data_IF_595793158378
#
_entry.id   IF_595793158378
#
_cell.length_a   1.000
_cell.length_b   1.000
_cell.length_c   1.000
_cell.angle_alpha   90.00
_cell.angle_beta   90.00
_cell.angle_gamma   90.00
#
_symmetry.space_group_name_H-M   'P 1'
#
loop_
_entity.id
_entity.type
_entity.pdbx_description
1 polymer ?
#
# COMPACT_ATOMS: atom_id res chain seq x y z
N UNK A 1 -4.97 -0.99 14.13
CA UNK A 1 -5.61 -0.28 15.01
C UNK A 1 -6.41 -1.11 16.66
N UNK A 2 -6.96 -1.69 16.30
CA UNK A 2 -8.19 -2.30 17.05
C UNK A 2 -7.58 -3.74 17.25
N UNK A 3 -7.00 -4.11 16.43
CA UNK A 3 -6.29 -5.79 16.73
C UNK A 3 -5.24 -6.09 17.83
N UNK A 4 -4.55 -5.27 18.20
CA UNK A 4 -3.63 -5.18 19.75
C UNK A 4 -4.46 -4.91 20.93
N UNK A 5 -5.41 -4.33 20.66
CA UNK A 5 -6.72 -4.06 21.91
C UNK A 5 -7.63 -4.94 22.04
N UNK A 6 -7.96 -5.97 21.41
CA UNK A 6 -9.09 -6.73 20.88
C UNK A 6 -9.16 -8.01 22.51
N UNK A 7 -9.87 -8.12 23.11
CA UNK A 7 -9.88 -8.70 24.27
C UNK A 7 -9.20 -7.80 25.71
N UNK A 8 -8.64 -6.84 25.74
CA UNK A 8 -8.42 -5.66 26.71
C UNK A 8 -9.09 -4.91 27.01
N UNK A 9 -9.43 -3.93 26.04
CA UNK A 9 -10.05 -2.51 26.41
C UNK A 9 -11.68 -2.86 26.08
N UNK A 10 -12.50 -1.65 27.09
CA UNK A 10 -13.60 -1.57 27.07
C UNK A 10 -14.48 -1.01 25.91
N UNK A 11 -15.53 -1.14 25.81
CA UNK A 11 -16.28 -0.88 24.75
C UNK A 11 -16.28 1.21 23.80
N UNK A 12 -15.88 2.25 25.49
CA UNK A 12 -15.58 3.24 25.17
C UNK A 12 -14.31 3.36 24.61
N UNK A 13 -13.25 2.49 25.40
CA UNK A 13 -11.77 2.58 25.21
C UNK A 13 -11.61 2.15 23.74
N UNK A 14 -11.99 1.60 23.02
CA UNK A 14 -12.06 0.79 21.15
C UNK A 14 -12.61 2.10 20.77
N UNK A 15 -13.69 2.87 20.88
CA UNK A 15 -14.17 3.73 20.38
C UNK A 15 -13.15 5.04 20.17
N UNK A 16 -12.41 5.44 21.34
CA UNK A 16 -10.99 6.41 21.11
C UNK A 16 -10.02 6.43 20.64
N UNK A 17 -9.51 4.91 20.69
CA UNK A 17 -8.72 3.94 19.96
C UNK A 17 -8.82 4.49 18.66
N UNK A 18 -10.14 3.57 17.57
CA UNK A 18 -10.88 3.88 16.66
C UNK A 18 -10.30 5.71 15.68
N UNK A 19 -11.20 6.19 16.55
CA UNK A 19 -11.16 7.63 16.23
C UNK A 19 -9.67 8.21 15.91
N UNK A 20 -9.02 7.98 17.36
CA UNK A 20 -7.30 8.43 17.07
C UNK A 20 -7.01 7.51 15.97
N UNK A 21 -6.84 6.83 15.63
CA UNK A 21 -6.31 5.61 14.56
C UNK A 21 -6.37 6.80 13.25
N UNK A 22 -7.93 6.56 13.29
CA UNK A 22 -8.15 7.25 11.52
C UNK A 22 -7.65 8.55 11.58
N UNK A 23 -7.73 9.49 12.76
CA UNK A 23 -7.15 10.87 12.42
C UNK A 23 -5.21 10.42 12.42
N UNK A 24 -4.62 9.57 12.84
CA UNK A 24 -3.19 9.57 12.53
C UNK A 24 -3.31 8.89 11.62
N UNK A 25 -3.72 7.87 11.19
CA UNK A 25 -3.58 6.82 9.46
C UNK A 25 -3.55 8.15 8.45
N UNK A 26 -4.48 8.91 8.44
CA UNK A 26 -4.99 10.11 7.95
C UNK A 26 -4.21 10.93 7.76
N UNK A 27 -3.43 11.90 8.80
CA UNK A 27 -2.21 12.42 8.71
C UNK A 27 -1.03 11.90 8.53
N UNK A 28 -0.81 10.66 8.88
CA UNK A 28 0.68 10.17 8.66
C UNK A 28 0.46 10.01 6.77
N UNK A 29 -0.89 9.33 6.17
CA UNK A 29 -0.56 9.27 4.98
C UNK A 29 0.01 10.56 4.01
N UNK A 30 -1.11 11.57 4.57
CA UNK A 30 -1.17 13.04 3.65
C UNK A 30 0.72 13.67 3.90
N UNK A 31 1.13 13.39 4.88
CA UNK A 31 2.60 13.98 5.08
C UNK A 31 3.28 13.40 4.51
N UNK A 32 3.56 12.01 4.07
CA UNK A 32 3.87 11.09 3.54
C UNK A 32 4.31 11.06 2.40
N UNK A 33 3.01 11.60 1.44
CA UNK A 33 2.60 11.53 -0.02
C UNK A 33 2.88 13.14 -0.34
N UNK A 34 3.30 14.29 1.01
CA UNK A 34 3.68 15.48 0.48
C UNK A 34 5.04 15.95 0.83
N UNK A 35 5.79 14.78 1.69
CA UNK A 35 7.12 15.21 1.63
C UNK A 35 8.18 13.87 1.04
N UNK A 36 7.72 12.30 1.77
CA UNK A 36 8.37 11.61 1.71
C UNK A 36 8.14 11.02 -0.48
N UNK A 37 7.07 11.14 -0.99
CA UNK A 37 7.34 11.06 -2.19
C UNK A 37 8.10 12.21 -3.16
N UNK A 38 7.48 13.07 -2.76
CA UNK A 38 8.09 14.23 -3.68
C UNK A 38 9.35 14.71 -3.53
N UNK A 39 10.24 14.00 -2.22
CA UNK A 39 11.56 14.26 -2.28
C UNK A 39 12.53 12.97 -2.32
N UNK A 40 12.02 11.34 -1.78
CA UNK A 40 12.57 10.36 -1.52
C UNK A 40 11.97 9.52 -2.54
N UNK A 41 11.06 9.81 -3.30
CA UNK A 41 10.44 8.42 -4.12
C UNK A 41 10.03 7.27 -3.15
N UNK A 42 9.56 8.01 -2.49
CA UNK A 42 8.47 6.31 -1.13
C UNK A 42 7.48 6.44 -1.54
N UNK A 43 6.93 5.49 -2.46
CA UNK A 43 5.78 5.44 -3.37
C UNK A 43 5.01 4.28 -2.61
N UNK A 44 4.20 4.54 -1.55
CA UNK A 44 3.40 3.48 -0.85
C UNK A 44 1.73 3.38 -1.32
N UNK A 45 2.15 3.28 -2.56
CA UNK A 45 0.80 3.27 -3.55
C UNK A 45 -0.78 2.80 -2.94
N UNK A 46 -0.74 1.79 -1.89
CA UNK A 46 -1.85 1.17 -1.03
C UNK A 46 -1.90 1.64 0.05
N UNK A 47 -1.00 2.70 1.14
CA UNK A 47 -1.24 3.35 1.77
C UNK A 47 -0.60 2.44 3.17
N UNK A 48 -0.02 1.19 3.05
CA UNK A 48 0.00 0.45 3.54
C UNK A 48 0.89 0.78 5.20
N UNK A 49 1.72 1.32 5.53
CA UNK A 49 2.42 1.88 6.10
C UNK A 49 1.52 2.89 7.15
N UNK A 50 1.03 4.22 6.32
CA UNK A 50 0.18 4.29 7.37
C UNK A 50 -0.67 4.26 7.85
N UNK A 51 -1.86 2.91 7.47
CA UNK A 51 -2.83 2.03 7.92
C UNK A 51 -2.52 0.99 8.83
N UNK A 52 -1.44 0.16 8.52
CA UNK A 52 -1.17 -0.76 9.16
C UNK A 52 0.15 -0.34 9.75
N UNK A 53 0.96 0.00 9.76
CA UNK A 53 2.18 0.30 10.39
C UNK A 53 1.76 1.55 11.74
N UNK A 54 1.32 2.80 11.33
CA UNK A 54 1.15 3.53 12.12
C UNK A 54 -0.58 3.42 12.70
N UNK A 55 -0.95 2.65 12.57
CA UNK A 55 -2.30 2.00 12.99
C UNK A 55 -2.28 1.08 14.10
N UNK A 56 -1.09 0.38 13.79
CA UNK A 56 -0.33 -0.88 14.25
C UNK A 56 0.34 -0.30 15.76
N UNK A 57 1.40 0.51 15.88
CA UNK A 57 1.92 1.16 16.08
C UNK A 57 1.12 2.02 17.62
N UNK A 58 -0.29 2.90 17.02
CA UNK A 58 -1.08 3.64 17.88
C UNK A 58 -2.06 2.53 18.92
N UNK A 59 -2.44 1.84 18.43
CA UNK A 59 -3.47 0.29 18.71
C UNK A 59 -2.07 -0.46 19.99
N UNK A 60 -1.04 -1.08 19.26
CA UNK A 60 -0.48 -1.35 20.69
C UNK A 60 -0.02 -0.47 21.79
N UNK A 61 0.06 0.74 21.76
CA UNK A 61 0.60 2.15 23.14
C UNK A 61 -1.00 2.21 23.50
N UNK A 62 -1.94 2.17 22.65
CA UNK A 62 -2.88 2.99 23.59
C UNK A 62 -3.79 1.29 24.24
N UNK A 63 -3.76 0.14 23.65
CA UNK A 63 -3.84 -0.73 24.53
C UNK A 63 -2.95 -0.49 26.03
N UNK A 64 -1.74 -0.49 25.92
CA UNK A 64 -1.25 -0.29 27.05
C UNK A 64 -1.82 1.11 27.93
N UNK A 65 -2.54 1.91 27.49
CA UNK A 65 -3.29 2.85 28.79
C UNK A 65 -4.78 2.60 28.96
N UNK A 66 -5.80 1.49 28.16
CA UNK A 66 -6.58 1.70 28.24
C UNK A 66 -7.03 0.39 28.63
N UNK A 67 -5.81 -0.86 28.50
CA UNK A 67 -6.32 -2.47 29.12
C UNK A 67 -6.87 -2.41 30.33
N UNK A 68 -8.45 -2.92 30.50
CA UNK A 68 -8.77 -3.09 31.73
C UNK A 68 -9.34 -4.61 32.14
N UNK A 69 -8.42 -4.56 33.55
CA UNK A 69 -8.33 -5.88 34.02
C UNK A 69 -9.64 -7.45 34.03
N UNK A 70 -11.04 -6.15 34.01
CA UNK A 70 -12.31 -7.15 34.13
C UNK A 70 -12.34 -7.34 32.61
N UNK A 71 -11.21 -7.20 31.63
CA UNK A 71 -11.72 -8.07 30.41
C UNK A 71 -11.05 -8.52 30.01
N UNK A 72 -9.62 -8.40 29.91
CA UNK A 72 -8.32 -9.18 29.79
C UNK A 72 -7.44 -9.61 30.80
N UNK A 73 -7.61 -9.24 32.03
CA UNK A 73 -6.92 -10.00 33.41
C UNK A 73 -6.09 -8.85 33.73
N UNK A 74 -5.63 -7.88 32.77
CA UNK A 74 -4.21 -6.81 32.60
C UNK A 74 -5.04 -5.40 33.08
N UNK A 75 -4.42 -4.48 34.17
CA UNK A 75 -4.74 -3.51 34.05
C UNK A 75 -3.71 -2.54 32.97
N UNK A 76 -4.67 -1.72 32.51
CA UNK A 76 -3.62 -0.25 31.90
C UNK A 76 -3.40 0.70 32.78
N UNK A 77 -2.65 1.81 31.91
CA UNK A 77 -2.44 3.15 32.72
C UNK A 77 -3.77 4.11 33.40
N UNK A 78 -5.08 3.40 32.69
CA UNK A 78 -6.12 4.54 33.46
C UNK A 78 -6.68 3.59 34.02
N UNK A 79 -6.28 2.28 34.85
CA UNK A 79 -6.47 1.87 35.89
C UNK A 79 -5.22 1.63 36.93
N UNK A 80 -4.06 2.60 36.91
CA UNK A 80 -3.09 2.86 37.42
C UNK A 80 -1.55 1.83 37.18
N UNK A 81 -1.67 1.11 35.83
CA UNK A 81 -0.56 0.25 35.23
C UNK A 81 0.39 0.87 34.26
N UNK A 82 0.95 2.08 34.62
CA UNK A 82 1.55 2.64 33.47
C UNK A 82 3.17 2.26 32.94
N UNK A 83 3.51 0.79 33.56
CA UNK A 83 4.17 -0.30 33.40
C UNK A 83 3.94 -0.91 31.79
N UNK A 84 3.09 -0.82 31.41
CA UNK A 84 2.10 -1.88 30.46
C UNK A 84 2.23 -1.12 29.05
N UNK A 85 2.26 0.24 29.27
CA UNK A 85 2.44 1.41 27.96
C UNK A 85 4.04 0.90 28.07
N UNK A 86 5.02 1.35 29.15
CA UNK A 86 6.32 0.72 29.08
C UNK A 86 6.42 -0.15 28.33
N UNK A 87 6.37 -1.33 28.40
CA UNK A 87 6.29 -3.08 28.19
C UNK A 87 5.68 -3.22 26.87
N UNK A 88 4.39 -2.60 26.42
CA UNK A 88 3.94 -1.99 25.05
C UNK A 88 4.99 -1.05 23.79
N UNK A 89 5.37 -0.42 24.52
CA UNK A 89 6.29 0.74 23.77
C UNK A 89 7.25 0.11 23.48
N UNK A 90 8.03 -0.71 24.41
CA UNK A 90 9.03 -1.68 24.19
C UNK A 90 9.09 -2.49 22.95
N UNK A 91 7.91 -3.53 22.97
CA UNK A 91 7.64 -4.07 22.16
C UNK A 91 7.70 -3.57 20.91
N UNK A 92 7.04 -2.46 20.87
CA UNK A 92 6.95 -1.57 19.49
C UNK A 92 8.35 -1.79 18.76
N UNK A 93 9.10 -0.59 19.31
CA UNK A 93 10.19 -0.40 19.19
C UNK A 93 11.04 -1.96 18.95
N UNK A 94 11.39 -2.85 19.39
CA UNK A 94 11.93 -4.71 19.25
C UNK A 94 11.29 -5.01 17.83
N UNK A 95 9.89 -4.64 17.45
CA UNK A 95 9.05 -5.08 16.58
C UNK A 95 9.63 -4.17 15.14
N UNK A 96 9.31 -2.87 15.08
CA UNK A 96 9.57 -2.02 14.44
C UNK A 96 11.63 -2.16 13.96
N UNK A 97 12.45 -2.49 15.19
CA UNK A 97 13.98 -2.76 14.44
C UNK A 97 14.08 -4.15 13.64
N UNK A 98 13.57 -4.91 14.30
CA UNK A 98 13.21 -6.77 13.76
C UNK A 98 12.66 -6.31 11.87
N UNK A 99 11.89 -5.62 12.34
CA UNK A 99 10.67 -5.66 10.93
C UNK A 99 11.65 -4.77 9.91
N UNK A 100 12.38 -4.18 10.44
CA UNK A 100 13.05 -3.25 9.26
C UNK A 100 14.54 -3.33 8.50
N UNK A 101 15.13 -4.19 9.99
CA UNK A 101 16.62 -4.89 9.22
C UNK A 101 15.80 -5.79 8.53
N UNK A 102 15.53 -7.07 9.07
CA UNK A 102 14.67 -8.28 8.52
C UNK A 102 14.44 -8.09 6.72
N UNK A 103 13.03 -7.10 6.78
CA UNK A 103 12.55 -6.58 5.46
C UNK A 103 14.08 -6.32 4.25
N UNK A 104 14.97 -5.04 5.19
CA UNK A 104 15.78 -4.50 4.48
C UNK A 104 17.06 -5.77 3.92
N UNK A 105 17.32 -6.58 4.92
CA UNK A 105 18.31 -7.69 4.43
C UNK A 105 17.56 -8.40 2.96
N UNK A 106 16.29 -9.00 3.45
CA UNK A 106 15.78 -10.07 2.68
C UNK A 106 15.74 -9.20 0.94
N UNK A 107 15.23 -7.73 1.12
CA UNK A 107 15.07 -6.92 -0.56
C UNK A 107 16.69 -6.84 -0.84
N UNK A 108 17.81 -6.91 -0.31
CA UNK A 108 18.92 -6.58 -0.83
C UNK A 108 19.12 -7.88 -1.22
N UNK A 109 19.30 -9.21 -0.27
CA UNK A 109 19.37 -10.36 -1.20
C UNK A 109 18.10 -11.02 -2.11
N UNK A 110 17.79 -10.16 -2.54
CA UNK A 110 16.32 -10.76 -3.66
C UNK A 110 16.97 -9.66 -4.72
N UNK A 111 16.99 -8.76 -4.78
CA UNK A 111 17.99 -7.74 -5.39
C UNK A 111 19.07 -8.29 -6.15
N UNK A 112 20.09 -8.89 -5.75
CA UNK A 112 21.11 -9.54 -5.84
C UNK A 112 20.92 -10.63 -6.85
N UNK A 113 19.63 -11.69 -6.65
CA UNK A 113 19.52 -12.65 -7.40
C UNK A 113 18.09 -12.32 -8.63
N UNK A 114 17.34 -11.01 -8.72
CA UNK A 114 16.47 -10.81 -9.81
C UNK A 114 16.11 -9.70 -9.29
N UNK A 115 16.17 -8.24 -10.28
CA UNK A 115 15.58 -7.12 -10.52
C UNK A 115 13.71 -7.65 -9.59
N UNK A 116 13.61 -6.57 -8.33
CA UNK A 116 12.16 -7.05 -7.92
C UNK A 116 11.45 -6.21 -8.49
N UNK A 117 11.91 -4.64 -9.39
CA UNK A 117 11.07 -3.69 -9.77
C UNK A 117 10.56 -4.47 -11.11
N UNK A 118 9.66 -4.28 -12.30
CA UNK A 118 9.53 -4.06 -13.74
C UNK A 118 10.46 -3.13 -14.06
N UNK A 119 10.70 -3.22 -15.47
CA UNK A 119 10.93 -2.35 -16.80
C UNK A 119 9.89 -1.25 -16.83
N UNK A 120 10.42 0.01 -17.27
CA UNK A 120 9.52 1.38 -17.11
C UNK A 120 8.89 0.64 -18.41
N UNK A 121 8.78 0.27 -19.52
CA UNK A 121 8.24 -0.22 -20.73
C UNK A 121 6.82 -1.47 -20.42
N UNK A 122 7.42 -2.06 -19.46
CA UNK A 122 6.20 -3.49 -19.16
C UNK A 122 5.34 -2.11 -17.62
N UNK A 123 5.86 -1.47 -16.97
CA UNK A 123 4.98 -0.83 -16.21
C UNK A 123 4.28 0.12 -17.06
N UNK A 124 4.29 1.54 -18.30
CA UNK A 124 3.81 1.78 -19.16
C UNK A 124 2.93 0.88 -19.93
N UNK A 125 3.47 -0.18 -20.51
CA UNK A 125 2.20 -1.19 -21.02
C UNK A 125 1.06 -1.94 -19.83
N UNK A 126 1.23 -1.99 -18.83
CA UNK A 126 0.72 -2.41 -17.88
C UNK A 126 1.39 -3.94 -17.46
N UNK A 127 1.30 -4.48 -16.12
CA UNK A 127 2.19 -5.46 -15.46
C UNK A 127 1.13 -7.12 -16.28
N UNK A 128 -0.25 -6.26 -16.26
CA UNK A 128 -1.03 -7.53 -16.56
C UNK A 128 -1.29 -7.90 -17.97
N UNK A 129 -0.33 -7.50 -19.33
CA UNK A 129 0.29 -7.78 -20.21
C UNK A 129 1.25 -8.62 -19.95
N UNK A 130 2.31 -8.38 -19.75
CA UNK A 130 3.42 -8.85 -19.23
C UNK A 130 3.53 -10.42 -18.78
N UNK A 131 2.62 -10.57 -17.56
CA UNK A 131 2.71 -11.52 -16.47
C UNK A 131 1.26 -12.56 -16.80
N UNK A 132 0.16 -11.93 -17.05
CA UNK A 132 -0.74 -12.68 -17.47
C UNK A 132 -1.56 -12.98 -19.04
N UNK A 133 -1.02 -11.68 -19.63
CA UNK A 133 -1.98 -12.17 -21.03
C UNK A 133 -0.76 -13.02 -21.92
N UNK A 134 0.72 -12.86 -22.04
CA UNK A 134 1.19 -13.56 -22.49
C UNK A 134 0.89 -15.56 -22.19
N UNK A 135 0.34 -16.17 -21.08
CA UNK A 135 -0.31 -17.72 -21.05
C UNK A 135 -1.27 -17.71 -21.41
N UNK A 136 -2.55 -16.46 -21.97
CA UNK A 136 -3.87 -16.74 -22.76
C UNK A 136 -3.34 -16.98 -24.00
N UNK A 137 -2.26 -16.18 -24.82
CA UNK A 137 -1.82 -16.51 -26.09
C UNK A 137 -1.41 -18.24 -26.73
N UNK A 138 -0.52 -18.45 -25.94
CA UNK A 138 -0.13 -20.06 -25.96
C UNK A 138 -0.90 -21.28 -25.68
N UNK A 139 -2.70 -20.32 -25.75
CA UNK A 139 -3.66 -21.96 -25.52
C UNK A 139 -4.33 -21.35 -26.98
N UNK A 140 -4.10 -21.22 -27.75
CA UNK A 140 -5.18 -21.01 -28.75
C UNK A 140 -3.98 -21.09 -30.34
N UNK A 141 -3.73 -22.45 -30.41
CA UNK A 141 -2.72 -22.67 -31.32
C UNK A 141 -2.69 -24.40 -31.53
N UNK A 142 -3.46 -25.07 -31.14
CA UNK A 142 -3.60 -26.56 -31.36
C UNK A 142 -5.19 -26.86 -30.67
N UNK A 143 -5.92 -26.65 -31.43
CA UNK A 143 -7.19 -26.85 -31.48
C UNK A 143 -8.21 -25.88 -32.75
N UNK A 144 -8.49 -26.73 -33.94
CA UNK A 144 -9.59 -26.57 -34.96
C UNK A 144 -10.00 -25.60 -35.52
N UNK A 145 -10.62 -25.49 -36.98
CA UNK A 145 -11.03 -24.31 -37.31
C UNK A 145 -12.61 -24.58 -36.77
N UNK A 146 -13.01 -23.35 -36.68
CA UNK A 146 -14.35 -22.92 -36.51
C UNK A 146 -14.75 -21.77 -37.25
N UNK A 147 -15.02 -21.98 -38.14
CA UNK A 147 -15.43 -20.26 -38.80
C UNK A 147 -16.66 -20.09 -38.10
N UNK A 148 -16.83 -19.09 -37.56
CA UNK A 148 -17.86 -18.40 -37.20
C UNK A 148 -18.41 -17.20 -37.93
N UNK A 149 -19.26 -16.80 -38.62
CA UNK A 149 -19.57 -15.59 -39.17
C UNK A 149 -20.53 -14.68 -38.83
N UNK A 150 -19.39 -13.62 -38.63
CA UNK A 150 -20.22 -12.86 -37.25
C UNK A 150 -20.48 -11.40 -38.82
N UNK A 151 -21.61 -11.33 -39.41
CA UNK A 151 -22.05 -10.67 -40.86
C UNK A 151 -23.12 -9.39 -40.30
N UNK A 152 -22.27 -8.68 -39.47
CA UNK A 152 -22.71 -6.95 -39.06
C UNK A 152 -22.60 -6.32 -39.33
N UNK A 153 -22.99 -5.99 -40.48
CA UNK A 153 -23.12 -4.80 -41.23
C UNK A 153 -23.43 -2.81 -40.20
N UNK A 154 -22.38 -2.04 -40.27
CA UNK A 154 -23.07 -0.87 -40.57
C UNK A 154 -21.80 0.06 -40.84
N UNK A 155 -21.68 0.45 -41.69
CA UNK A 155 -20.81 2.33 -41.94
C UNK A 155 -21.01 2.82 -40.68
N UNK A 156 -20.54 3.64 -40.52
CA UNK A 156 -19.42 5.00 -41.48
C UNK A 156 -18.38 5.48 -40.61
N UNK A 157 -17.35 6.40 -41.18
CA UNK A 157 -16.49 5.99 -41.99
C UNK A 157 -15.58 6.68 -42.57
N UNK A 158 -14.73 7.27 -43.29
CA UNK A 158 -12.84 7.93 -43.16
C UNK A 158 -12.95 8.82 -43.63
N UNK A 159 -11.62 9.58 -43.42
CA UNK A 159 -11.13 10.48 -43.96
C UNK A 159 -11.62 12.00 -43.50
N UNK A 160 -11.39 12.70 -43.21
CA UNK A 160 -10.75 14.52 -43.30
C UNK A 160 -9.11 14.89 -42.80
N UNK A 161 -8.76 15.84 -43.64
CA UNK A 161 -7.25 15.96 -43.85
C UNK A 161 -6.10 16.70 -43.14
N UNK A 162 -5.14 16.27 -43.38
CA UNK A 162 -3.48 17.30 -43.11
C UNK A 162 -3.96 18.82 -42.97
N UNK A 163 -3.09 19.28 -41.86
CA UNK A 163 -2.36 20.77 -42.33
C UNK A 163 -1.47 20.52 -41.76
N UNK A 164 -0.23 20.48 -42.48
CA UNK A 164 1.37 20.72 -42.50
C UNK A 164 1.62 22.14 -42.39
N UNK A 165 2.30 22.98 -41.22
CA UNK A 165 3.11 24.41 -41.42
C UNK A 165 3.95 24.22 -40.87
N UNK A 166 4.70 24.47 -40.88
CA UNK A 166 6.54 24.54 -40.76
C UNK A 166 7.09 26.01 -40.34
N UNK A 167 7.85 25.89 -39.07
CA UNK A 167 8.67 26.84 -38.49
C UNK A 167 8.28 28.30 -38.75
N UNK A 168 9.40 28.98 -37.38
CA UNK A 168 10.78 29.05 -37.43
C UNK A 168 10.81 29.33 -35.61
N UNK A 169 12.07 28.77 -35.08
CA UNK A 169 12.19 28.93 -33.87
C UNK A 169 13.20 30.16 -33.78
N UNK A 170 13.09 29.89 -31.57
CA UNK A 170 14.21 31.17 -31.17
C UNK A 170 13.66 30.66 -29.74
N UNK A 171 14.94 30.30 -28.92
CA UNK A 171 15.97 31.07 -28.43
C UNK A 171 15.54 32.09 -26.99
N UNK A 172 15.81 31.50 -26.06
CA UNK A 172 16.33 32.60 -24.79
C UNK A 172 15.08 33.11 -24.26
N UNK A 173 14.92 33.09 -22.77
CA UNK A 173 14.56 33.46 -21.48
C UNK A 173 14.57 32.86 -20.40
#
# INVERSE_FOLDING_TARGET
AATPSSGYVSPLGSVVIGLGAGMLCYFVDHRMKEKLCNQWGIDDVVSVFPVHGMGGIWGTIMTGVFAVKSMGGVSGGVEGNWNLVGVQTLGVVVTCVWTCIGTAMLCVIAQAIQPIRSTEQDEHKGLDTRVHLKRKSSRRSNGCSQDVNDSGDSSTDAEEEDSYVSMPGAANA
#
